data_IF_010207205368
#
_entry.id   IF_010207205368
#
_cell.length_a   1.000
_cell.length_b   1.000
_cell.length_c   1.000
_cell.angle_alpha   90.00
_cell.angle_beta   90.00
_cell.angle_gamma   90.00
#
_symmetry.space_group_name_H-M   'P 1'
#
loop_
_entity.id
_entity.type
_entity.pdbx_description
1 polymer ?
#
# COMPACT_ATOMS: atom_id res chain seq x y z
N UNK A 1 -80.57 -26.55 26.35
CA UNK A 1 -81.56 -27.34 25.32
C UNK A 1 -81.06 -26.80 24.00
N UNK A 2 -79.92 -27.08 23.82
CA UNK A 2 -79.81 -28.13 22.51
C UNK A 2 -80.36 -27.87 21.43
N UNK A 3 -79.72 -27.95 20.29
CA UNK A 3 -79.60 -28.96 18.95
C UNK A 3 -78.68 -28.69 18.01
N UNK A 4 -77.94 -29.15 17.83
CA UNK A 4 -77.00 -28.82 16.52
C UNK A 4 -77.47 -30.15 15.38
N UNK A 5 -77.04 -29.02 13.92
CA UNK A 5 -76.86 -30.52 12.95
C UNK A 5 -75.84 -29.88 11.64
N UNK A 6 -75.30 -30.99 11.24
CA UNK A 6 -74.07 -31.06 10.44
C UNK A 6 -74.66 -30.41 9.18
N UNK A 7 -74.04 -29.78 7.93
CA UNK A 7 -73.37 -30.33 6.73
C UNK A 7 -72.56 -29.42 6.49
N UNK A 8 -71.16 -29.54 6.25
CA UNK A 8 -70.51 -30.20 4.68
C UNK A 8 -70.47 -29.27 3.62
N UNK A 9 -69.25 -28.98 3.32
CA UNK A 9 -68.61 -28.70 1.75
C UNK A 9 -67.36 -28.22 1.95
N UNK A 10 -66.76 -29.28 0.87
CA UNK A 10 -65.70 -29.27 0.69
C UNK A 10 -64.81 -28.15 -0.17
N UNK A 11 -63.62 -27.79 0.25
CA UNK A 11 -62.87 -26.94 -0.69
C UNK A 11 -61.40 -27.76 -1.18
N UNK A 12 -61.35 -27.65 -2.33
CA UNK A 12 -60.31 -28.25 -3.15
C UNK A 12 -59.04 -27.73 -3.10
N UNK A 13 -58.08 -28.19 -2.13
CA UNK A 13 -56.78 -27.85 -2.16
C UNK A 13 -56.06 -27.94 -3.44
N UNK A 14 -56.34 -27.20 -4.14
CA UNK A 14 -55.12 -27.08 -5.37
C UNK A 14 -53.64 -26.33 -5.29
N UNK A 15 -52.89 -27.90 -5.14
CA UNK A 15 -51.45 -27.96 -4.99
C UNK A 15 -51.34 -27.09 -6.40
N UNK A 16 -50.82 -25.48 -6.91
CA UNK A 16 -50.06 -25.52 -7.31
C UNK A 16 -48.70 -25.36 -7.32
N UNK A 17 -47.92 -26.78 -7.63
CA UNK A 17 -46.55 -26.68 -7.92
C UNK A 17 -45.99 -25.61 -8.72
N UNK A 18 -45.29 -24.07 -7.79
CA UNK A 18 -44.98 -23.74 -8.23
C UNK A 18 -43.23 -24.30 -9.05
N UNK A 19 -42.99 -24.45 -10.22
CA UNK A 19 -41.53 -24.65 -10.33
C UNK A 19 -40.91 -23.97 -9.67
N UNK A 20 -40.08 -24.64 -9.05
CA UNK A 20 -38.60 -24.01 -8.26
C UNK A 20 -37.69 -23.19 -9.09
N UNK A 21 -37.70 -22.24 -9.73
CA UNK A 21 -36.95 -21.38 -10.61
C UNK A 21 -35.28 -21.50 -9.94
N UNK A 22 -35.12 -22.66 -10.52
CA UNK A 22 -33.04 -22.83 -10.26
C UNK A 22 -32.83 -21.45 -10.57
N UNK A 23 -32.62 -20.68 -9.43
CA UNK A 23 -31.94 -19.58 -10.09
C UNK A 23 -30.60 -19.68 -10.49
N UNK A 24 -30.32 -19.86 -11.57
CA UNK A 24 -28.95 -20.04 -11.94
C UNK A 24 -27.56 -18.72 -10.86
N UNK A 25 -27.32 -18.88 -10.07
CA UNK A 25 -26.33 -18.62 -9.63
C UNK A 25 -25.46 -17.57 -10.84
N UNK A 26 -26.19 -16.41 -11.58
CA UNK A 26 -25.50 -15.56 -11.87
C UNK A 26 -24.64 -14.99 -11.24
N UNK A 27 -24.08 -15.28 -10.63
CA UNK A 27 -23.45 -14.41 -9.72
C UNK A 27 -21.66 -14.92 -10.52
N UNK A 28 -20.94 -13.36 -11.33
CA UNK A 28 -20.02 -13.73 -11.59
C UNK A 28 -18.89 -14.06 -10.53
N UNK A 29 -18.17 -14.78 -10.89
CA UNK A 29 -16.84 -15.28 -10.91
C UNK A 29 -15.78 -14.19 -10.39
N UNK A 30 -14.87 -14.01 -8.98
CA UNK A 30 -13.84 -13.12 -9.03
C UNK A 30 -13.35 -12.32 -9.93
N UNK A 31 -12.78 -13.89 -10.86
CA UNK A 31 -12.03 -13.63 -11.98
C UNK A 31 -13.04 -12.36 -13.42
N UNK A 32 -13.94 -12.41 -13.05
CA UNK A 32 -14.77 -11.71 -14.10
C UNK A 32 -15.34 -10.73 -13.46
N UNK A 33 -15.33 -10.44 -12.52
CA UNK A 33 -15.77 -8.83 -11.81
C UNK A 33 -14.84 -8.45 -11.92
N UNK A 34 -13.30 -8.54 -11.68
CA UNK A 34 -12.36 -7.68 -11.92
C UNK A 34 -11.84 -7.49 -13.24
N UNK A 35 -12.46 -8.66 -14.14
CA UNK A 35 -12.17 -8.25 -15.74
C UNK A 35 -13.38 -6.84 -15.95
N UNK A 36 -14.65 -6.82 -15.16
CA UNK A 36 -15.81 -6.07 -15.70
C UNK A 36 -15.30 -4.49 -14.64
N UNK A 37 -14.26 -4.86 -13.65
CA UNK A 37 -14.07 -3.43 -13.07
C UNK A 37 -12.40 -2.98 -14.07
N UNK A 38 -11.64 -3.35 -14.85
CA UNK A 38 -10.89 -3.28 -15.93
C UNK A 38 -11.35 -2.51 -16.99
N UNK A 39 -12.04 -3.29 -17.69
CA UNK A 39 -13.40 -2.52 -18.37
C UNK A 39 -13.97 -1.43 -18.35
N UNK A 40 -14.84 -1.33 -16.66
CA UNK A 40 -15.15 0.00 -16.74
C UNK A 40 -14.32 1.25 -16.85
N UNK A 41 -12.83 0.77 -15.80
CA UNK A 41 -11.96 1.77 -15.82
C UNK A 41 -11.48 2.07 -17.55
N UNK A 42 -11.29 1.38 -18.14
CA UNK A 42 -10.91 1.74 -19.53
C UNK A 42 -11.85 2.49 -20.12
N UNK A 43 -13.39 2.00 -19.98
CA UNK A 43 -14.67 3.22 -20.39
C UNK A 43 -14.72 4.66 -19.53
N UNK A 44 -14.12 4.76 -18.75
CA UNK A 44 -14.13 5.85 -17.74
C UNK A 44 -13.04 6.67 -17.69
N UNK A 45 -12.06 6.05 -18.23
CA UNK A 45 -10.45 6.95 -18.89
C UNK A 45 -10.50 7.62 -20.01
N UNK A 46 -10.14 8.79 -20.44
CA UNK A 46 -9.97 9.51 -21.61
C UNK A 46 -8.59 9.47 -22.26
N UNK A 47 -7.65 8.28 -21.31
CA UNK A 47 -6.57 7.53 -22.07
C UNK A 47 -6.22 6.33 -21.85
N UNK A 48 -5.64 5.53 -22.89
CA UNK A 48 -5.58 4.09 -22.67
C UNK A 48 -4.60 3.65 -21.13
N UNK A 49 -5.14 2.77 -20.44
CA UNK A 49 -4.82 2.56 -18.95
C UNK A 49 -3.92 1.31 -19.12
N UNK A 50 -2.75 1.25 -18.81
CA UNK A 50 -2.17 0.00 -18.92
C UNK A 50 -2.56 -0.69 -17.29
N UNK A 51 -2.62 -2.30 -17.63
CA UNK A 51 -3.32 -3.04 -16.95
C UNK A 51 -2.00 -4.51 -16.63
N UNK A 52 -1.91 -4.87 -15.33
CA UNK A 52 -1.05 -6.14 -15.06
C UNK A 52 -2.06 -6.77 -14.00
N UNK A 53 -2.50 -8.34 -14.54
CA UNK A 53 -3.27 -9.03 -14.04
C UNK A 53 -2.15 -9.95 -12.77
N UNK A 54 -2.45 -9.66 -11.51
CA UNK A 54 -1.53 -10.44 -10.24
C UNK A 54 -1.97 -10.96 -10.11
N UNK A 55 -3.68 -11.11 -9.32
CA UNK A 55 -4.41 -12.73 -9.20
C UNK A 55 -5.95 -12.87 -9.77
N UNK A 56 -6.50 -13.79 -8.79
CA UNK A 56 -7.71 -13.51 -9.75
C UNK A 56 -8.77 -12.08 -9.15
N UNK A 57 -7.93 -11.61 -8.09
CA UNK A 57 -8.80 -10.05 -7.46
C UNK A 57 -8.19 -9.25 -7.37
N UNK A 58 -7.11 -9.48 -7.38
CA UNK A 58 -5.99 -8.34 -7.80
C UNK A 58 -5.47 -7.68 -9.52
N UNK A 59 -4.98 -6.29 -9.60
CA UNK A 59 -4.28 -6.03 -10.86
C UNK A 59 -3.40 -4.84 -10.32
N UNK A 60 -2.47 -4.31 -11.12
CA UNK A 60 -1.98 -3.38 -11.31
C UNK A 60 -2.32 -2.40 -12.78
N UNK A 61 -2.58 -0.81 -12.64
CA UNK A 61 -2.93 -0.15 -13.31
C UNK A 61 -2.13 1.21 -13.26
N UNK A 62 -2.44 1.94 -13.68
CA UNK A 62 -1.81 3.37 -14.22
C UNK A 62 -1.49 3.90 -15.57
N UNK A 63 -1.25 5.21 -15.98
CA UNK A 63 -1.35 5.98 -17.69
C UNK A 63 -0.36 5.57 -18.70
N UNK A 64 0.54 4.88 -18.43
CA UNK A 64 1.54 4.22 -19.08
C UNK A 64 2.24 2.85 -18.97
N UNK A 65 2.59 1.88 -19.88
CA UNK A 65 3.53 0.82 -19.35
C UNK A 65 4.64 0.89 -18.34
N UNK A 66 5.11 2.21 -18.67
CA UNK A 66 6.44 2.29 -17.81
C UNK A 66 5.92 3.26 -16.05
N UNK A 67 4.55 3.03 -16.16
CA UNK A 67 4.11 3.67 -14.89
C UNK A 67 2.68 2.75 -14.47
N UNK A 68 3.07 1.77 -14.52
CA UNK A 68 2.06 0.74 -14.34
C UNK A 68 1.85 0.17 -12.84
N UNK A 69 1.86 0.74 -11.76
CA UNK A 69 1.99 0.51 -10.51
C UNK A 69 1.11 0.83 -9.17
N UNK A 70 0.17 1.50 -9.89
CA UNK A 70 -1.38 1.26 -8.95
C UNK A 70 -2.14 -0.17 -8.67
N UNK A 71 -1.90 -0.44 -7.52
CA UNK A 71 -1.98 -1.94 -7.36
C UNK A 71 -3.60 -1.65 -6.32
N UNK A 72 -4.34 -2.66 -7.15
CA UNK A 72 -6.04 -2.67 -7.10
C UNK A 72 -6.21 -4.06 -6.28
N UNK A 73 -7.06 -4.32 -4.96
CA UNK A 73 -7.54 -5.12 -4.20
C UNK A 73 -9.00 -5.31 -4.42
N UNK A 74 -9.96 -6.34 -5.30
CA UNK A 74 -11.01 -6.35 -4.96
C UNK A 74 -11.58 -7.11 -3.88
N UNK A 75 -11.14 -7.77 -3.05
CA UNK A 75 -11.74 -8.79 -2.00
C UNK A 75 -13.07 -8.27 -1.49
N UNK A 76 -12.96 -7.04 -0.99
CA UNK A 76 -13.95 -6.13 -0.35
C UNK A 76 -14.65 -6.30 -1.11
N UNK A 77 -14.85 -5.17 -2.18
CA UNK A 77 -15.87 -5.20 -3.68
C UNK A 77 -16.42 -6.49 -4.19
N UNK A 78 -15.86 -7.54 -4.35
CA UNK A 78 -16.51 -8.06 -4.71
C UNK A 78 -17.40 -9.13 -3.77
N UNK A 79 -16.95 -8.97 -2.24
CA UNK A 79 -17.99 -9.76 -1.04
C UNK A 79 -18.95 -9.08 -0.82
N UNK A 80 -18.96 -7.67 -0.94
CA UNK A 80 -20.01 -6.73 -1.37
C UNK A 80 -20.98 -7.28 -1.92
N UNK A 81 -20.52 -7.32 -3.68
CA UNK A 81 -21.36 -7.81 -4.65
C UNK A 81 -21.73 -9.61 -4.15
N UNK A 82 -20.93 -9.71 -3.82
CA UNK A 82 -21.58 -11.07 -3.02
C UNK A 82 -23.24 -10.99 -2.55
N UNK A 83 -22.96 -10.47 -1.29
CA UNK A 83 -23.75 -10.25 -0.69
C UNK A 83 -25.13 -9.35 -1.07
N UNK A 84 -25.13 -9.21 -2.22
CA UNK A 84 -26.24 -8.37 -2.66
C UNK A 84 -26.01 -7.79 -4.11
N UNK A 85 -26.17 -9.27 -4.72
CA UNK A 85 -25.82 -9.55 -6.38
C UNK A 85 -26.20 -7.82 -7.30
N UNK A 86 -27.43 -7.88 -7.06
CA UNK A 86 -28.33 -6.48 -7.20
C UNK A 86 -27.32 -5.26 -7.60
N UNK A 87 -26.42 -4.99 -6.71
CA UNK A 87 -25.85 -3.83 -6.54
C UNK A 87 -24.61 -4.25 -7.66
N UNK A 88 -24.05 -5.12 -8.47
CA UNK A 88 -23.07 -5.42 -8.95
C UNK A 88 -22.43 -4.30 -10.44
N UNK A 89 -23.67 -3.73 -10.56
CA UNK A 89 -23.02 -2.70 -11.70
C UNK A 89 -22.67 -1.30 -10.86
N UNK A 90 -23.34 -0.80 -9.39
CA UNK A 90 -23.17 -0.06 -8.72
C UNK A 90 -21.39 -0.34 -8.22
N UNK A 91 -21.58 -1.14 -7.83
CA UNK A 91 -20.05 -1.26 -6.94
C UNK A 91 -19.11 -1.64 -8.24
N UNK A 92 -19.13 -1.85 -9.28
CA UNK A 92 -18.18 -2.08 -10.21
C UNK A 92 -17.70 -0.23 -10.69
N UNK A 93 -19.23 0.27 -11.12
CA UNK A 93 -18.97 1.49 -11.80
C UNK A 93 -18.13 2.48 -10.04
N UNK A 94 -18.26 2.19 -9.21
CA UNK A 94 -17.98 2.74 -8.07
C UNK A 94 -16.47 3.10 -7.83
N UNK A 95 -15.94 1.51 -7.97
CA UNK A 95 -14.50 0.95 -7.43
C UNK A 95 -14.00 1.91 -9.15
N UNK A 96 -14.41 1.37 -9.67
CA UNK A 96 -13.63 1.86 -10.83
C UNK A 96 -13.63 3.46 -11.22
N UNK A 97 -14.01 4.23 -10.87
CA UNK A 97 -14.17 5.72 -10.87
C UNK A 97 -13.17 5.90 -10.21
N UNK A 98 -12.98 5.82 -8.88
CA UNK A 98 -12.48 5.39 -7.35
C UNK A 98 -10.79 5.51 -8.13
N UNK A 99 -10.75 4.14 -8.88
CA UNK A 99 -8.68 4.37 -9.83
C UNK A 99 -8.80 4.82 -10.78
N UNK A 100 -9.75 4.91 -11.18
CA UNK A 100 -9.51 6.18 -12.56
C UNK A 100 -9.10 7.39 -11.95
N UNK A 101 -9.92 8.08 -11.26
CA UNK A 101 -9.71 9.08 -10.21
C UNK A 101 -8.43 9.04 -9.69
N UNK A 102 -7.94 8.25 -9.40
CA UNK A 102 -7.05 7.86 -8.56
C UNK A 102 -5.74 7.91 -9.86
N UNK A 103 -5.58 7.34 -10.37
CA UNK A 103 -4.85 7.61 -11.63
C UNK A 103 -4.74 8.71 -12.50
N UNK A 104 -5.81 9.37 -12.63
CA UNK A 104 -5.85 10.60 -13.52
C UNK A 104 -5.86 11.56 -13.07
N UNK A 105 -6.45 12.00 -11.95
CA UNK A 105 -6.09 13.66 -10.92
C UNK A 105 -5.08 14.47 -10.87
N UNK A 106 -3.66 13.07 -11.31
CA UNK A 106 -2.28 14.46 -11.24
C UNK A 106 -1.88 14.51 -10.35
N UNK A 107 -1.12 14.86 -10.18
CA UNK A 107 -0.26 15.47 -8.82
C UNK A 107 -1.05 16.99 -8.48
N UNK A 108 -1.50 17.39 -7.52
CA UNK A 108 -1.87 18.98 -7.04
C UNK A 108 -0.69 19.02 -6.61
N UNK A 109 -0.21 20.36 -7.07
CA UNK A 109 1.27 21.00 -6.70
C UNK A 109 0.63 22.15 -5.81
N UNK A 110 -0.95 22.52 -5.84
CA UNK A 110 -1.26 23.46 -4.62
C UNK A 110 -1.08 23.52 -2.98
N UNK A 111 -0.30 24.40 -2.43
CA UNK A 111 0.30 24.09 -1.35
C UNK A 111 1.57 23.39 -1.00
N UNK A 112 2.37 23.34 -2.11
CA UNK A 112 3.17 22.34 -2.35
C UNK A 112 4.15 22.18 -1.52
N UNK A 113 4.54 23.41 -0.56
CA UNK A 113 5.66 22.91 0.50
C UNK A 113 5.46 22.73 1.62
N UNK A 114 4.06 22.73 1.84
CA UNK A 114 3.09 22.54 3.16
C UNK A 114 2.64 20.75 3.13
N UNK A 115 2.95 20.42 2.03
CA UNK A 115 2.39 18.86 1.56
C UNK A 115 3.96 18.06 1.53
N UNK A 116 4.62 18.16 1.47
CA UNK A 116 5.85 17.77 1.09
C UNK A 116 6.16 17.14 2.51
N UNK A 117 6.23 15.76 1.93
CA UNK A 117 6.62 14.69 3.29
C UNK A 117 7.60 13.63 2.52
N UNK A 118 8.45 12.86 4.03
CA UNK A 118 9.40 12.38 3.93
C UNK A 118 9.03 10.50 4.28
N UNK A 119 9.16 9.75 3.32
CA UNK A 119 8.62 8.07 3.01
C UNK A 119 10.13 7.72 3.29
N UNK A 120 10.13 6.30 3.38
CA UNK A 120 11.17 5.30 3.25
C UNK A 120 11.16 4.85 2.50
N UNK A 121 11.73 4.27 1.32
CA UNK A 121 11.26 3.21 0.02
C UNK A 121 12.91 2.75 -0.26
N UNK A 122 12.56 1.27 -0.76
CA UNK A 122 14.01 0.84 -1.34
C UNK A 122 14.62 1.67 -2.21
N UNK A 123 16.28 1.35 -2.39
CA UNK A 123 16.56 1.42 -3.27
C UNK A 123 16.50 1.24 -4.73
N UNK A 124 15.79 0.11 -5.10
CA UNK A 124 15.44 -0.61 -5.88
C UNK A 124 14.07 0.32 -6.20
N UNK A 125 13.12 0.88 -5.73
CA UNK A 125 12.13 1.47 -5.81
C UNK A 125 12.45 2.51 -6.50
N UNK A 126 13.38 3.10 -6.04
CA UNK A 126 13.69 4.74 -6.30
C UNK A 126 14.70 4.41 -8.01
N UNK A 127 15.44 3.71 -8.25
CA UNK A 127 16.23 2.86 -9.23
C UNK A 127 15.26 2.63 -10.16
N UNK A 128 14.10 2.15 -10.14
CA UNK A 128 13.42 1.36 -11.04
C UNK A 128 12.38 3.03 -11.39
N UNK A 129 11.88 3.99 -10.87
CA UNK A 129 11.13 5.23 -10.88
C UNK A 129 12.27 5.73 -11.85
N UNK A 130 13.30 6.74 -11.55
CA UNK A 130 14.51 6.99 -12.26
C UNK A 130 14.59 6.71 -13.33
N UNK A 131 14.13 4.94 -13.91
CA UNK A 131 14.61 4.42 -15.52
C UNK A 131 13.10 4.99 -16.18
N UNK A 132 12.01 5.33 -15.60
CA UNK A 132 10.93 6.08 -16.24
C UNK A 132 10.90 7.22 -16.21
N UNK A 133 11.55 7.79 -15.80
CA UNK A 133 11.15 9.55 -15.18
C UNK A 133 12.28 10.39 -16.09
N UNK A 134 11.37 11.32 -16.96
CA UNK A 134 12.31 12.39 -17.58
C UNK A 134 13.56 12.86 -16.26
N UNK A 135 12.65 13.01 -15.15
CA UNK A 135 13.58 13.69 -14.07
C UNK A 135 13.65 12.92 -12.76
N UNK A 136 14.93 12.94 -12.25
CA UNK A 136 15.73 11.59 -10.94
C UNK A 136 14.48 12.41 -9.78
N UNK A 137 14.04 11.77 -8.92
CA UNK A 137 13.76 11.61 -8.08
C UNK A 137 14.43 12.44 -6.58
N UNK A 138 14.06 13.43 -5.80
CA UNK A 138 14.76 13.58 -4.60
C UNK A 138 14.63 12.74 -3.72
N UNK A 139 15.68 12.34 -3.42
CA UNK A 139 15.91 10.81 -2.68
C UNK A 139 17.58 11.23 -1.73
N UNK A 140 17.46 10.59 -0.66
CA UNK A 140 18.68 10.60 0.27
C UNK A 140 18.62 9.31 0.73
N UNK A 141 20.56 8.78 0.31
CA UNK A 141 20.43 7.62 1.35
C UNK A 141 20.22 6.71 2.82
N UNK A 142 19.57 6.66 3.09
CA UNK A 142 19.04 5.99 4.54
C UNK A 142 20.35 4.96 4.92
N UNK A 143 19.83 3.88 6.10
CA UNK A 143 20.34 2.70 6.40
C UNK A 143 19.83 1.34 5.44
N UNK A 144 20.96 0.86 5.31
CA UNK A 144 20.19 -0.33 4.46
C UNK A 144 20.21 -0.55 2.69
N UNK A 145 19.13 -1.03 2.58
CA UNK A 145 18.78 -0.89 1.22
C UNK A 145 17.22 0.38 1.24
N UNK A 146 17.60 1.42 1.93
CA UNK A 146 16.14 2.36 1.65
C UNK A 146 16.99 3.63 1.85
N UNK A 147 16.08 4.32 1.17
CA UNK A 147 16.65 5.96 0.92
C UNK A 147 14.97 6.41 1.08
N UNK A 148 15.52 7.92 1.93
CA UNK A 148 14.38 8.73 2.42
C UNK A 148 14.19 9.11 0.80
N UNK A 149 12.68 9.59 0.41
CA UNK A 149 12.09 9.91 -0.47
C UNK A 149 11.42 11.32 -0.57
N UNK A 150 11.29 11.96 -0.79
CA UNK A 150 10.27 13.50 -0.44
C UNK A 150 9.07 12.35 -1.81
N UNK A 151 7.74 13.09 -0.90
CA UNK A 151 6.54 12.83 -1.41
C UNK A 151 5.92 13.76 -1.61
N UNK A 152 4.57 13.88 -2.26
CA UNK A 152 4.12 15.09 -2.12
C UNK A 152 2.39 14.30 -1.45
N UNK A 153 2.15 14.65 -0.20
CA UNK A 153 1.24 13.93 0.45
C UNK A 153 -0.55 14.94 -0.95
N UNK A 154 -0.79 13.52 -1.76
CA UNK A 154 -2.43 14.26 -2.63
C UNK A 154 -3.48 13.93 -1.81
N UNK A 155 -4.22 14.68 -2.06
CA UNK A 155 -5.60 13.88 -1.44
C UNK A 155 -5.89 12.82 -1.33
N UNK A 156 -5.48 11.75 -2.76
CA UNK A 156 -5.80 10.76 -3.48
C UNK A 156 -4.84 9.86 -3.00
N UNK A 157 -3.40 10.15 -2.59
CA UNK A 157 -2.21 9.53 -3.45
C UNK A 157 -1.26 9.99 -2.89
N UNK A 158 0.42 9.54 -2.39
CA UNK A 158 1.63 10.19 -2.09
C UNK A 158 2.07 10.34 -3.43
N UNK A 159 2.54 10.87 -4.19
CA UNK A 159 3.22 11.34 -5.42
C UNK A 159 4.89 11.25 -4.87
N UNK A 160 5.92 10.82 -5.68
CA UNK A 160 7.41 10.79 -5.47
C UNK A 160 7.62 11.87 -6.21
N UNK A 161 8.00 13.21 -5.45
CA UNK A 161 8.98 14.58 -6.01
C UNK A 161 10.09 14.77 -6.48
N UNK A 162 10.09 15.02 -8.17
CA UNK A 162 11.30 14.99 -9.07
C UNK A 162 12.08 16.47 -8.53
N UNK A 163 13.35 16.56 -8.86
CA UNK A 163 14.22 17.47 -8.64
C UNK A 163 13.28 18.72 -9.88
N UNK A 164 13.11 18.77 -10.84
CA UNK A 164 12.61 19.51 -11.77
C UNK A 164 11.81 20.28 -11.43
N UNK A 165 10.39 19.05 -10.52
CA UNK A 165 9.39 19.79 -9.66
C UNK A 165 9.85 21.07 -8.33
N UNK A 166 10.57 20.38 -7.71
CA UNK A 166 11.38 21.29 -6.53
C UNK A 166 11.98 22.36 -7.03
N UNK A 167 13.04 22.58 -8.67
CA UNK A 167 13.42 23.70 -9.12
C UNK A 167 12.05 24.67 -9.70
N UNK A 168 10.97 23.84 -10.27
CA UNK A 168 10.19 24.57 -10.66
C UNK A 168 9.15 25.85 -9.33
N UNK A 169 9.11 24.88 -8.49
CA UNK A 169 8.85 25.44 -7.16
C UNK A 169 9.71 26.73 -6.39
N UNK A 170 10.90 26.82 -6.97
CA UNK A 170 12.10 27.55 -6.41
C UNK A 170 12.31 27.19 -4.98
N UNK A 171 12.14 25.66 -4.55
CA UNK A 171 12.49 24.94 -3.62
C UNK A 171 13.79 24.15 -3.41
N UNK A 172 14.61 24.61 -2.27
CA UNK A 172 16.17 23.14 -2.29
C UNK A 172 15.85 21.77 -1.87
N UNK A 173 16.44 20.96 -2.43
CA UNK A 173 16.22 20.08 -1.52
C UNK A 173 16.59 19.62 -0.30
N UNK A 174 17.56 20.66 0.26
CA UNK A 174 17.70 20.64 1.65
C UNK A 174 17.10 21.30 2.25
N UNK A 175 15.85 22.18 1.88
CA UNK A 175 14.85 22.99 2.65
C UNK A 175 13.46 22.03 2.39
N UNK A 176 13.35 21.43 1.17
CA UNK A 176 12.42 20.75 1.14
C UNK A 176 12.43 19.27 2.19
N UNK A 177 13.52 18.73 1.91
CA UNK A 177 13.41 17.77 3.55
C UNK A 177 13.43 18.11 5.13
N UNK A 178 13.81 19.70 5.28
CA UNK A 178 13.60 20.45 6.22
C UNK A 178 11.94 20.46 6.49
N UNK A 179 11.44 21.23 5.56
CA UNK A 179 9.87 21.08 5.64
C UNK A 179 9.19 19.75 5.85
N UNK A 180 9.66 18.58 5.10
CA UNK A 180 8.96 17.65 4.99
C UNK A 180 9.32 16.73 6.47
N UNK A 181 9.94 17.25 7.20
CA UNK A 181 9.90 16.54 8.13
C UNK A 181 9.04 16.80 9.40
N UNK A 182 8.83 18.42 9.01
CA UNK A 182 7.61 18.87 10.03
C UNK A 182 6.02 18.34 9.57
N UNK A 183 6.53 18.40 8.65
CA UNK A 183 4.96 18.20 7.82
C UNK A 183 4.72 16.40 7.85
N UNK A 184 5.85 15.48 8.23
CA UNK A 184 4.92 14.34 8.07
C UNK A 184 4.45 13.67 9.64
N UNK A 185 5.55 14.62 10.54
CA UNK A 185 4.82 14.43 11.55
C UNK A 185 3.35 15.32 12.53
N UNK A 186 2.95 16.67 11.41
CA UNK A 186 1.75 16.79 11.34
C UNK A 186 1.24 16.31 11.00
N UNK A 187 1.12 15.67 9.63
CA UNK A 187 0.33 14.88 8.75
C UNK A 187 -0.20 13.19 8.97
N UNK A 188 1.09 12.54 9.47
CA UNK A 188 0.97 11.29 9.94
C UNK A 188 -0.53 10.62 10.65
N UNK A 189 -1.35 11.57 11.42
CA UNK A 189 -2.52 11.54 11.71
C UNK A 189 -2.18 10.42 12.89
N UNK A 190 -3.56 9.87 13.32
CA UNK A 190 -3.01 8.46 14.13
C UNK A 190 -2.29 7.81 13.82
N UNK A 191 -1.48 6.51 14.87
CA UNK A 191 -0.94 5.81 14.53
C UNK A 191 -1.32 4.53 15.53
N UNK A 192 -1.57 3.59 14.44
CA UNK A 192 -2.73 2.95 15.71
C UNK A 192 -1.30 1.76 15.73
N UNK A 193 -1.10 1.14 16.88
CA UNK A 193 -0.39 0.30 17.56
C UNK A 193 -0.72 -1.15 18.17
N UNK A 194 -0.23 -1.92 17.52
CA UNK A 194 -0.68 -3.64 18.17
C UNK A 194 0.60 -4.24 18.46
N UNK A 195 0.72 -5.09 19.56
CA UNK A 195 1.80 -5.96 19.84
C UNK A 195 1.64 -7.37 19.20
N UNK A 196 2.04 -8.36 18.95
CA UNK A 196 2.07 -9.63 18.80
C UNK A 196 3.59 -10.09 18.61
N UNK A 197 3.78 -11.74 19.64
CA UNK A 197 5.28 -12.20 19.78
C UNK A 197 6.41 -10.80 20.23
N UNK A 198 6.02 -9.97 21.32
CA UNK A 198 6.78 -8.89 21.49
C UNK A 198 7.15 -8.19 20.34
N UNK A 199 6.98 -8.12 19.31
CA UNK A 199 7.26 -7.34 18.05
C UNK A 199 5.86 -5.71 18.50
N UNK A 200 6.34 -4.97 18.06
CA UNK A 200 5.51 -3.85 17.91
C UNK A 200 4.87 -3.46 16.60
N UNK A 201 4.03 -3.63 16.09
CA UNK A 201 3.50 -3.47 14.79
C UNK A 201 2.74 -1.38 14.73
N UNK A 202 3.04 -0.70 14.30
CA UNK A 202 2.40 0.40 13.60
C UNK A 202 2.42 0.90 12.45
N UNK A 203 1.09 1.98 12.44
CA UNK A 203 0.55 1.36 11.45
C UNK A 203 -0.17 2.81 11.20
N UNK A 204 -0.53 3.87 9.96
CA UNK A 204 -0.87 4.92 9.82
C UNK A 204 -2.14 4.90 8.39
N UNK A 205 -2.95 5.53 8.97
CA UNK A 205 -4.32 5.12 7.62
C UNK A 205 -4.32 5.94 6.74
N UNK A 206 -3.17 6.79 6.49
CA UNK A 206 -3.14 7.90 5.63
C UNK A 206 -1.45 7.29 4.87
N UNK A 207 -0.92 6.38 5.34
CA UNK A 207 0.43 5.78 4.83
C UNK A 207 1.60 6.05 4.89
N UNK A 208 1.62 7.71 6.02
CA UNK A 208 2.81 7.86 6.41
C UNK A 208 3.93 7.20 7.53
N UNK A 209 3.14 6.02 8.12
CA UNK A 209 4.36 5.52 8.42
C UNK A 209 5.49 5.10 8.37
N UNK A 210 5.88 5.26 7.57
CA UNK A 210 6.97 4.70 6.88
C UNK A 210 7.90 5.99 7.19
N UNK A 211 7.76 7.02 6.86
CA UNK A 211 7.83 8.59 7.59
C UNK A 211 8.57 8.59 8.92
N UNK A 212 8.40 7.75 9.63
CA UNK A 212 8.81 7.42 11.38
C UNK A 212 10.16 7.88 11.89
N UNK A 213 10.64 6.65 10.97
CA UNK A 213 11.71 6.18 11.24
C UNK A 213 12.71 7.54 10.36
N UNK A 214 12.07 8.75 9.75
CA UNK A 214 13.32 9.42 9.32
C UNK A 214 13.06 10.83 10.92
N UNK A 215 12.05 10.75 11.53
CA UNK A 215 11.62 12.01 12.21
C UNK A 215 13.12 11.95 13.11
N UNK A 216 13.47 13.20 13.94
CA UNK A 216 14.58 13.33 14.47
C UNK A 216 14.62 12.84 15.57
N UNK A 217 13.33 12.83 16.38
CA UNK A 217 12.70 12.28 17.66
C UNK A 217 13.05 10.29 17.57
N UNK A 218 12.82 9.91 16.72
CA UNK A 218 12.88 8.29 16.60
C UNK A 218 14.69 8.04 16.83
N UNK A 219 15.50 8.32 16.11
CA UNK A 219 16.71 8.25 16.75
C UNK A 219 17.30 9.39 16.97
N UNK A 220 18.31 9.60 18.27
CA UNK A 220 18.54 10.34 18.84
C UNK A 220 19.75 9.96 20.22
N UNK A 221 20.22 11.04 20.27
CA UNK A 221 20.92 10.22 21.70
C UNK A 221 20.16 9.68 22.72
N UNK A 222 19.14 10.62 22.89
CA UNK A 222 18.30 10.07 23.91
C UNK A 222 17.27 9.16 23.90
N UNK A 223 17.03 8.58 22.59
CA UNK A 223 16.48 7.58 22.17
C UNK A 223 16.98 5.66 22.62
N UNK A 224 16.03 4.98 23.23
CA UNK A 224 16.02 4.05 23.34
C UNK A 224 16.44 2.92 21.77
N UNK A 225 17.62 2.15 22.48
CA UNK A 225 18.09 1.22 21.14
C UNK A 225 17.27 0.55 20.77
N UNK A 226 16.82 0.49 19.44
CA UNK A 226 15.48 -0.12 18.69
C UNK A 226 15.62 -0.84 17.28
N UNK A 227 15.18 -1.76 17.20
CA UNK A 227 15.13 -2.87 15.69
C UNK A 227 13.85 -2.44 14.76
N UNK A 228 14.21 -1.71 13.67
CA UNK A 228 13.06 -1.71 12.76
C UNK A 228 12.96 -2.39 11.69
N UNK A 229 12.28 -2.63 11.12
CA UNK A 229 11.63 -3.47 9.75
C UNK A 229 10.09 -2.79 8.99
N UNK A 230 10.14 -2.03 7.76
CA UNK A 230 8.80 -1.60 7.08
C UNK A 230 8.79 -2.78 6.20
N UNK A 231 7.68 -3.81 6.75
CA UNK A 231 7.30 -4.52 6.19
C UNK A 231 6.48 -4.42 4.55
N UNK A 232 5.81 -3.49 4.80
CA UNK A 232 5.38 -2.84 4.05
C UNK A 232 4.72 -1.20 3.93
N UNK A 233 4.01 -0.72 2.83
CA UNK A 233 3.77 1.07 2.97
C UNK A 233 3.30 1.70 3.77
N UNK A 234 2.56 1.22 4.48
CA UNK A 234 1.85 1.51 5.81
C UNK A 234 1.92 0.47 6.88
N UNK A 235 3.04 0.00 6.90
CA UNK A 235 3.60 -1.11 8.28
C UNK A 235 4.72 -0.79 8.33
N UNK A 236 5.20 -0.78 9.79
CA UNK A 236 6.34 -0.58 10.76
C UNK A 236 6.25 -1.94 11.77
N UNK A 237 7.72 -2.88 11.60
CA UNK A 237 7.61 -3.45 12.70
C UNK A 237 8.48 -3.02 13.88
N UNK A 238 8.66 -2.65 15.03
CA UNK A 238 9.91 -2.44 15.93
C UNK A 238 9.85 -3.26 17.22
N UNK A 239 10.97 -3.19 17.57
CA UNK A 239 11.51 -4.19 18.85
C UNK A 239 12.80 -3.23 19.51
N UNK A 240 12.66 -3.03 21.00
CA UNK A 240 14.01 -2.75 21.60
C UNK A 240 15.11 -3.68 21.43
N UNK A 241 16.25 -3.19 21.65
CA UNK A 241 17.32 -3.58 21.68
C UNK A 241 17.68 -4.99 22.87
N UNK A 242 17.20 -4.62 23.72
CA UNK A 242 17.10 -5.28 25.41
C UNK A 242 16.28 -6.33 25.12
N UNK A 243 15.08 -6.54 23.76
CA UNK A 243 14.75 -8.05 24.11
C UNK A 243 15.04 -8.64 22.68
N UNK A 244 16.24 -9.37 23.52
CA UNK A 244 16.54 -10.78 22.56
C UNK A 244 15.87 -11.42 21.76
N UNK A 245 14.77 -11.63 22.14
CA UNK A 245 13.51 -12.40 21.91
C UNK A 245 12.92 -12.20 20.71
N UNK A 246 12.35 -10.74 20.95
CA UNK A 246 11.60 -10.05 20.06
C UNK A 246 12.45 -9.67 18.83
N UNK A 247 13.82 -9.08 19.03
CA UNK A 247 14.75 -9.18 18.12
C UNK A 247 15.16 -10.22 16.77
N UNK A 248 14.62 -11.44 17.99
CA UNK A 248 15.26 -12.87 17.04
C UNK A 248 13.89 -13.03 16.18
N UNK A 249 12.77 -12.84 17.05
CA UNK A 249 11.67 -12.76 16.20
C UNK A 249 11.36 -12.07 15.31
N UNK A 250 11.52 -10.84 15.22
CA UNK A 250 11.33 -9.78 14.04
C UNK A 250 11.98 -9.98 12.57
N UNK A 251 13.58 -10.26 12.99
CA UNK A 251 14.03 -11.30 12.02
C UNK A 251 14.20 -12.14 11.28
N UNK A 252 13.62 -13.04 11.95
CA UNK A 252 12.74 -14.39 11.70
C UNK A 252 11.26 -13.53 10.70
N UNK A 253 10.66 -12.97 11.33
CA UNK A 253 9.69 -12.01 10.17
C UNK A 253 10.03 -11.75 9.02
N UNK A 254 11.01 -10.57 9.61
CA UNK A 254 11.63 -10.27 7.96
C UNK A 254 12.44 -11.05 6.99
N UNK A 255 12.74 -12.05 7.41
CA UNK A 255 13.64 -12.99 6.68
C UNK A 255 12.10 -13.57 6.03
N UNK A 256 11.23 -14.28 6.76
CA UNK A 256 10.13 -14.65 5.83
C UNK A 256 9.59 -13.68 4.61
N UNK A 257 9.03 -12.74 5.17
CA UNK A 257 8.27 -11.62 3.92
C UNK A 257 9.32 -11.23 2.73
N UNK A 258 10.95 -11.34 3.40
CA UNK A 258 11.96 -10.89 1.80
C UNK A 258 11.95 -12.10 0.88
N UNK A 259 11.71 -12.82 1.79
CA UNK A 259 12.44 -14.38 0.50
C UNK A 259 10.75 -14.79 -0.14
N UNK A 260 9.76 -14.65 0.39
CA UNK A 260 8.14 -14.53 -0.09
C UNK A 260 8.16 -13.35 -1.15
N UNK A 261 8.96 -11.92 -0.74
CA UNK A 261 8.65 -11.41 -1.70
C UNK A 261 7.61 -9.97 -1.38
N UNK A 262 7.45 -9.97 -0.44
CA UNK A 262 6.10 -9.64 0.09
C UNK A 262 6.40 -8.02 1.06
N UNK A 263 8.02 -7.92 1.27
CA UNK A 263 8.60 -6.87 1.92
C UNK A 263 8.86 -5.48 1.38
N UNK A 264 8.14 -4.44 2.00
CA UNK A 264 9.19 -3.18 1.17
C UNK A 264 9.95 -3.17 1.16
N UNK A 265 10.94 -3.48 1.76
CA UNK A 265 12.46 -3.63 2.34
C UNK A 265 13.21 -4.60 2.62
N UNK A 266 14.81 -5.24 1.86
CA UNK A 266 15.17 -6.08 2.08
C UNK A 266 16.40 -5.87 3.18
N UNK A 267 16.17 -5.34 4.02
CA UNK A 267 17.01 -4.85 5.06
C UNK A 267 16.24 -4.55 6.52
N UNK A 268 16.69 -5.15 7.67
CA UNK A 268 16.47 -4.58 9.11
C UNK A 268 17.16 -3.89 9.48
N UNK A 269 16.76 -2.30 10.21
CA UNK A 269 17.93 -1.47 10.53
C UNK A 269 17.42 -1.53 12.09
N UNK A 270 18.94 -0.46 12.63
CA UNK A 270 18.47 -0.43 13.88
C UNK A 270 18.98 1.21 14.44
N UNK A 271 18.40 1.61 15.17
CA UNK A 271 18.71 2.85 16.21
C UNK A 271 19.50 2.76 17.06
N UNK A 272 20.99 3.37 17.18
CA UNK A 272 21.96 2.63 18.36
C UNK A 272 22.84 3.92 18.39
N UNK A 273 22.23 4.80 20.22
CA UNK A 273 22.93 5.66 20.32
C UNK A 273 22.86 6.72 19.37
N UNK A 274 21.74 7.23 19.24
CA UNK A 274 20.87 8.08 17.83
C UNK A 274 22.11 7.87 16.55
N UNK A 275 22.53 6.84 16.34
CA UNK A 275 22.95 6.44 14.75
C UNK A 275 21.99 5.20 13.81
N UNK A 276 21.76 5.73 12.82
CA UNK A 276 21.15 4.71 12.01
C UNK A 276 22.14 3.37 11.62
N UNK A 277 21.62 2.31 11.42
CA UNK A 277 22.48 1.08 10.98
C UNK A 277 21.74 0.11 10.29
N UNK A 278 22.16 -0.69 9.49
CA UNK A 278 21.74 -1.79 8.57
C UNK A 278 22.02 -2.92 9.91
N UNK A 279 21.26 -3.61 10.55
CA UNK A 279 21.41 -4.92 11.00
C UNK A 279 21.52 -6.03 10.31
N UNK A 280 20.09 -6.70 9.65
CA UNK A 280 20.26 -7.18 8.99
C UNK A 280 19.55 -7.03 7.16
N UNK A 281 20.29 -7.69 5.98
CA UNK A 281 21.10 -9.05 5.95
C UNK A 281 22.48 -8.39 7.00
N UNK A 282 23.04 -9.24 7.55
CA UNK A 282 24.94 -8.26 8.18
C UNK A 282 25.29 -7.58 6.80
N UNK A 283 26.21 -6.85 6.57
CA UNK A 283 26.87 -6.44 6.30
C UNK A 283 28.15 -7.13 5.96
N UNK A 284 28.32 -8.23 5.16
CA UNK A 284 29.59 -9.02 4.81
C UNK A 284 30.72 -7.93 4.91
N UNK A 285 31.72 -7.58 5.37
CA UNK A 285 32.66 -7.38 4.71
C UNK A 285 33.48 -7.59 3.32
N UNK A 286 33.33 -6.23 3.33
CA UNK A 286 33.43 -6.12 1.49
C UNK A 286 34.44 -7.33 0.63
N UNK A 287 33.25 -7.65 -0.28
CA UNK A 287 33.64 -8.54 -1.12
C UNK A 287 34.26 -7.22 -2.68
N UNK A 288 34.78 -6.61 -2.24
CA UNK A 288 35.55 -5.68 -3.09
C UNK A 288 37.04 -6.42 -3.96
N UNK A 289 36.59 -7.53 -3.58
CA UNK A 289 37.76 -8.74 -4.46
C UNK A 289 37.44 -9.57 -5.31
N UNK A 290 36.68 -9.28 -5.76
CA UNK A 290 35.39 -10.31 -7.16
C UNK A 290 34.97 -9.53 -7.80
N UNK A 291 35.55 -8.46 -8.38
CA UNK A 291 34.76 -7.97 -9.94
C UNK A 291 35.47 -8.71 -11.06
N UNK A 292 35.07 -9.97 -11.43
CA UNK A 292 35.60 -10.28 -13.09
C UNK A 292 35.05 -9.60 -14.40
N UNK A 293 34.94 -8.38 -14.08
CA UNK A 293 34.68 -7.98 -15.41
C UNK A 293 35.46 -6.05 -15.36
N UNK A 294 36.38 -6.04 -14.52
CA UNK A 294 37.20 -4.76 -15.46
C UNK A 294 38.24 -5.50 -16.57
N UNK A 295 38.14 -5.33 -17.73
CA UNK A 295 38.90 -5.32 -18.68
C UNK A 295 40.28 -3.93 -18.06
N UNK A 296 41.44 -5.04 -18.49
CA UNK A 296 42.36 -3.95 -18.29
C UNK A 296 42.92 -3.43 -19.30
#
# INVERSE_FOLDING_TARGET
MLKGILAAGAVISGLVSLPAAAQADDTLTPIEFRNSVIETMQALSDEELCFVRLSEESFRSGTSPDNCDFEAHLDAAYRTYVSSPETLDSVIADYAGQYVDLITAGIDYSNFENRLVVQLRSRSYVRNVNLGADSPLVARPFAGDLMAVLMLDSPQTLAAVSEEQLADQDVSADEAFELAVGNTRELMGEVREDEYRRIQFASSSNGLISGQIWLPETCNASSEDAVYFLYDRNGLMSVSMEDALGVSNLLAVANGLVIQGEALTSSVVSCQSGQWTQLWPARTADNSAFNPYLPG
#
